data_IF_150530223403
#
_entry.id   IF_150530223403
#
_cell.length_a   1.000
_cell.length_b   1.000
_cell.length_c   1.000
_cell.angle_alpha   90.00
_cell.angle_beta   90.00
_cell.angle_gamma   90.00
#
_symmetry.space_group_name_H-M   'P 1'
#
loop_
_entity.id
_entity.type
_entity.pdbx_description
1 polymer ?
#
# COMPACT_ATOMS: atom_id res chain seq x y z
N UNK A 1 -3.54 -1.49 -6.36
CA UNK A 1 -3.06 -2.18 -5.32
C UNK A 1 -2.10 -2.75 -5.78
N UNK A 2 -2.23 -3.89 -6.32
CA UNK A 2 -1.46 -5.06 -6.94
C UNK A 2 0.39 -4.61 -7.26
N UNK A 3 -0.03 -3.27 -8.35
CA UNK A 3 1.61 -2.69 -8.67
C UNK A 3 2.02 -2.35 -7.33
N UNK A 4 1.60 -1.12 -6.93
CA UNK A 4 2.30 -0.75 -5.56
C UNK A 4 2.78 -1.37 -4.50
N UNK A 5 2.36 -2.40 -4.30
CA UNK A 5 3.17 -3.44 -3.22
C UNK A 5 3.88 -4.48 -3.76
N UNK A 6 3.91 -4.62 -4.78
CA UNK A 6 5.02 -5.00 -6.07
C UNK A 6 6.34 -4.27 -6.05
N UNK A 7 5.73 -3.01 -6.74
CA UNK A 7 6.89 -1.97 -6.56
C UNK A 7 7.66 -1.21 -4.95
N UNK A 8 6.94 -1.32 -3.90
CA UNK A 8 7.21 -1.55 -2.61
C UNK A 8 7.92 -2.77 -2.40
N UNK A 9 7.74 -3.73 -2.84
CA UNK A 9 8.68 -4.89 -2.37
C UNK A 9 9.74 -4.91 -3.08
N UNK A 10 10.06 -4.09 -4.33
CA UNK A 10 11.04 -4.48 -4.71
C UNK A 10 12.02 -3.66 -4.20
N UNK A 11 11.34 -2.08 -4.17
CA UNK A 11 12.07 -1.11 -3.55
C UNK A 11 12.89 -1.30 -1.84
N UNK A 12 11.93 -1.71 -0.84
CA UNK A 12 12.25 -2.43 0.48
C UNK A 12 13.38 -3.22 0.15
N UNK A 13 13.95 -4.46 -0.64
CA UNK A 13 14.97 -4.93 -1.40
C UNK A 13 16.00 -4.72 -1.62
N UNK A 14 15.59 -3.63 -2.67
CA UNK A 14 16.93 -2.68 -2.59
C UNK A 14 17.80 -1.55 -2.20
N UNK A 15 16.85 -1.08 -1.64
CA UNK A 15 17.30 0.19 -0.95
C UNK A 15 17.24 -0.41 0.86
N UNK A 16 16.41 -1.37 1.50
CA UNK A 16 16.90 -1.74 2.60
C UNK A 16 16.88 -3.02 3.00
N UNK A 17 17.43 -4.15 1.99
CA UNK A 17 17.85 -5.35 2.22
C UNK A 17 16.63 -6.16 2.72
N UNK A 18 15.41 -5.37 2.93
CA UNK A 18 14.44 -6.12 3.67
C UNK A 18 13.28 -7.16 2.32
N UNK A 19 13.59 -8.39 2.24
CA UNK A 19 12.86 -9.05 1.86
C UNK A 19 11.06 -9.24 2.04
N UNK A 20 10.49 -8.21 2.00
CA UNK A 20 9.16 -8.41 2.55
C UNK A 20 8.05 -9.59 1.72
N UNK A 21 7.10 -10.58 2.24
CA UNK A 21 6.92 -11.63 1.85
C UNK A 21 5.08 -11.71 1.33
N UNK A 22 4.50 -10.59 1.69
CA UNK A 22 2.94 -10.17 1.86
C UNK A 22 3.05 -8.49 1.46
N UNK A 23 1.77 -8.60 0.83
CA UNK A 23 1.50 -6.82 0.79
C UNK A 23 1.16 -6.21 2.00
N UNK A 24 0.95 -6.97 3.37
CA UNK A 24 0.82 -6.28 4.50
C UNK A 24 2.01 -6.38 5.05
N UNK A 25 2.70 -7.13 4.72
CA UNK A 25 4.68 -7.26 5.33
C UNK A 25 4.44 -5.96 5.06
N UNK A 26 4.90 -5.59 3.26
CA UNK A 26 5.42 -4.72 2.58
C UNK A 26 5.21 -3.58 3.56
N UNK A 27 3.95 -3.00 3.64
CA UNK A 27 3.10 -1.61 4.00
C UNK A 27 3.86 -1.81 5.45
N UNK A 28 4.07 -2.69 6.16
CA UNK A 28 4.37 -3.18 8.28
C UNK A 28 5.87 -2.76 7.80
N UNK A 29 6.80 -3.08 6.88
CA UNK A 29 8.19 -2.60 6.66
C UNK A 29 8.35 -1.52 6.41
N UNK A 30 7.52 -1.03 5.72
CA UNK A 30 7.70 -0.07 4.98
C UNK A 30 7.60 1.42 6.38
N UNK A 31 6.35 1.20 6.89
CA UNK A 31 6.28 2.10 8.38
C UNK A 31 6.99 1.76 9.35
N UNK A 32 7.50 0.78 9.13
CA UNK A 32 8.93 0.51 10.73
C UNK A 32 10.24 1.25 10.09
N UNK A 33 10.22 1.32 8.96
CA UNK A 33 11.29 2.70 8.36
C UNK A 33 11.05 3.79 8.77
N UNK A 34 10.32 3.91 8.86
CA UNK A 34 9.70 5.54 9.13
C UNK A 34 9.18 6.38 7.49
N UNK A 35 8.85 5.79 6.93
CA UNK A 35 8.17 6.14 5.53
C UNK A 35 7.11 6.60 5.49
N UNK A 36 6.37 5.64 6.93
CA UNK A 36 4.83 6.49 6.94
C UNK A 36 4.24 6.89 8.51
N UNK A 37 3.33 7.39 8.67
CA UNK A 37 2.36 7.67 9.96
C UNK A 37 1.50 6.58 10.31
N UNK A 38 1.60 6.44 11.40
CA UNK A 38 0.18 5.28 11.82
C UNK A 38 -0.84 4.99 11.63
N UNK A 39 -1.55 6.22 11.13
CA UNK A 39 -2.84 6.73 9.92
C UNK A 39 -2.28 6.20 8.46
N UNK A 40 -1.42 6.87 7.73
CA UNK A 40 -0.77 6.26 6.73
C UNK A 40 -1.09 4.90 6.73
N UNK A 41 0.19 4.05 7.48
CA UNK A 41 0.02 2.97 7.44
C UNK A 41 -1.61 1.89 7.42
N UNK A 42 -2.34 2.32 8.00
CA UNK A 42 -3.74 1.58 8.51
C UNK A 42 -4.37 1.63 7.12
N UNK A 43 -4.63 3.21 6.67
CA UNK A 43 -5.04 3.41 5.60
C UNK A 43 -4.59 2.51 4.44
N UNK A 44 -3.18 2.52 4.30
CA UNK A 44 -3.01 1.12 3.20
C UNK A 44 -2.89 -0.31 3.72
N UNK A 45 -3.34 -0.57 5.15
CA UNK A 45 -3.63 -2.06 5.11
C UNK A 45 -5.05 -2.16 4.74
N UNK A 46 -5.93 -1.14 5.15
CA UNK A 46 -7.38 -1.62 4.95
C UNK A 46 -7.68 -1.55 3.21
N UNK A 47 -6.60 -0.91 2.58
CA UNK A 47 -6.52 -0.86 0.60
C UNK A 47 -6.64 -2.38 0.69
N UNK A 48 -5.62 -2.67 1.26
CA UNK A 48 -5.28 -4.17 0.65
C UNK A 48 -6.23 -5.27 1.17
N UNK A 49 -7.33 -4.82 2.53
CA UNK A 49 -7.97 -5.49 2.33
C UNK A 49 -9.44 -5.35 1.88
N UNK A 50 -9.69 -4.13 1.49
CA UNK A 50 -10.73 -4.07 0.30
C UNK A 50 -10.24 -4.82 -1.07
N UNK A 51 -8.91 -4.59 -1.54
CA UNK A 51 -8.93 -5.34 -2.54
C UNK A 51 -9.22 -6.73 -2.63
N UNK A 52 -8.81 -7.67 -1.57
CA UNK A 52 -8.78 -8.82 -1.08
C UNK A 52 -10.59 -9.27 -1.52
N UNK A 53 -11.32 -8.62 -0.74
CA UNK A 53 -12.96 -8.39 -0.89
C UNK A 53 -13.18 -8.15 -2.58
N UNK A 54 -12.54 -7.32 -3.54
CA UNK A 54 -13.42 -7.56 -5.02
C UNK A 54 -13.21 -8.30 -5.32
N UNK A 55 -12.04 -9.78 -5.33
CA UNK A 55 -11.49 -10.34 -5.93
C UNK A 55 -12.61 -11.90 -5.62
N UNK A 56 -13.18 -11.62 -4.59
CA UNK A 56 -13.94 -13.25 -3.85
C UNK A 56 -15.54 -12.68 -3.81
N UNK A 57 -16.02 -11.37 -3.99
CA UNK A 57 -17.68 -10.70 -3.51
C UNK A 57 -18.12 -10.36 -4.17
N UNK A 58 -19.02 -10.86 -5.11
CA UNK A 58 -19.45 -10.11 -6.35
C UNK A 58 -21.18 -9.15 -5.61
N UNK A 59 -20.78 -8.21 -4.69
CA UNK A 59 -21.49 -7.55 -3.74
C UNK A 59 -21.77 -6.21 -4.04
N UNK A 60 -22.53 -5.44 -4.60
CA UNK A 60 -22.31 -3.96 -5.30
C UNK A 60 -22.33 -2.89 -4.14
N UNK A 61 -22.78 -3.30 -2.60
CA UNK A 61 -23.10 -2.91 -1.71
C UNK A 61 -20.66 -2.70 -1.10
N UNK A 62 -20.52 -3.93 -1.38
CA UNK A 62 -18.78 -3.55 -1.38
C UNK A 62 -18.03 -3.23 -2.33
N UNK A 63 -18.60 -2.90 -3.52
CA UNK A 63 -17.91 -2.11 -4.72
C UNK A 63 -18.39 -1.08 -4.42
N UNK A 64 -19.58 -0.38 -3.69
CA UNK A 64 -19.52 0.90 -3.42
C UNK A 64 -19.13 1.72 -2.38
N UNK A 65 -18.59 0.84 -1.22
CA UNK A 65 -17.79 1.02 -0.26
C UNK A 65 -16.63 1.39 -0.68
N UNK A 66 -16.07 0.39 -1.48
CA UNK A 66 -14.41 0.23 -1.99
C UNK A 66 -14.43 1.67 -2.88
N UNK A 67 -15.56 2.23 -3.16
CA UNK A 67 -15.33 3.16 -3.85
C UNK A 67 -15.10 4.94 -3.60
N UNK A 68 -16.11 4.63 -1.95
CA UNK A 68 -15.86 5.43 -1.05
C UNK A 68 -14.24 5.90 -0.48
N UNK A 69 -14.11 4.45 -0.20
CA UNK A 69 -13.08 4.80 0.35
C UNK A 69 -11.77 5.16 -0.53
N UNK A 70 -11.63 5.12 -1.83
CA UNK A 70 -11.00 5.48 -2.54
C UNK A 70 -10.01 7.02 -2.47
N UNK A 71 -11.05 7.89 -1.97
CA UNK A 71 -10.48 8.91 -1.57
C UNK A 71 -9.13 8.93 -0.91
N UNK A 72 -9.39 8.29 0.31
CA UNK A 72 -8.67 8.16 1.78
C UNK A 72 -7.48 7.37 1.16
N UNK A 73 -7.17 6.59 0.08
CA UNK A 73 -6.61 5.62 -0.07
C UNK A 73 -5.57 6.59 -1.09
N UNK A 74 -6.20 7.62 -2.19
CA UNK A 74 -5.39 7.54 -3.38
C UNK A 74 -4.19 8.62 -2.85
N UNK A 75 -4.38 9.68 -1.83
CA UNK A 75 -3.18 10.23 -1.04
C UNK A 75 -2.26 9.71 -0.51
N UNK A 76 -2.49 8.21 -0.02
CA UNK A 76 -1.43 7.54 0.29
C UNK A 76 -0.57 6.91 -0.43
N UNK A 77 -1.10 6.35 -1.66
CA UNK A 77 -0.35 5.74 -2.60
C UNK A 77 0.56 6.69 -3.52
N UNK A 78 0.08 8.24 -3.51
CA UNK A 78 0.93 9.62 -4.08
C UNK A 78 1.96 9.60 -3.19
N UNK A 79 1.94 9.95 -1.91
CA UNK A 79 2.67 10.00 -0.91
C UNK A 79 3.88 8.43 -1.57
N UNK A 80 3.60 7.54 -1.35
CA UNK A 80 4.48 6.44 -1.47
C UNK A 80 5.29 6.58 -2.88
N UNK A 81 4.51 6.62 -3.47
CA UNK A 81 4.65 6.78 -4.99
C UNK A 81 6.21 7.75 -5.01
N UNK A 82 6.08 8.89 -4.18
CA UNK A 82 6.90 10.15 -4.42
C UNK A 82 8.23 9.99 -3.30
N UNK A 83 7.61 9.51 -2.47
CA UNK A 83 9.23 8.57 -1.49
C UNK A 83 9.78 7.74 -2.26
N UNK A 84 9.38 6.93 -3.26
CA UNK A 84 10.01 5.65 -3.97
C UNK A 84 10.61 6.34 -5.14
N UNK A 85 10.30 7.68 -5.37
CA UNK A 85 10.80 8.63 -6.49
C UNK A 85 11.68 9.19 -6.08
N UNK A 86 12.10 9.39 -5.16
CA UNK A 86 12.77 10.81 -4.24
C UNK A 86 13.96 9.62 -3.78
N UNK A 87 14.07 8.25 -3.51
CA UNK A 87 14.83 7.56 -3.16
C UNK A 87 15.61 7.10 -4.29
N UNK A 88 14.85 6.89 -5.41
CA UNK A 88 15.50 6.14 -6.76
C UNK A 88 17.04 7.07 -7.39
N UNK A 89 16.00 8.10 -7.51
CA UNK A 89 16.64 9.38 -8.33
C UNK A 89 17.80 10.17 -7.30
N UNK A 90 18.30 9.53 -6.34
CA UNK A 90 19.27 9.99 -5.54
C UNK A 90 20.42 8.93 -5.60
#
# INVERSE_FOLDING_TARGET
VEIMWKTLKSFLYEYAGIDCKSPKGCIRDFFSAGYLTEEESTNLLEMIDDRNMTSHTYHEEVAEKIFKDLYIYLPNIEKVKDIIKEKVNK
#
